data_IF_071498101160
#
_entry.id   IF_071498101160
#
_cell.length_a   1.000
_cell.length_b   1.000
_cell.length_c   1.000
_cell.angle_alpha   90.00
_cell.angle_beta   90.00
_cell.angle_gamma   90.00
#
_symmetry.space_group_name_H-M   'P 1'
#
loop_
_entity.id
_entity.type
_entity.pdbx_description
1 polymer ?
#
# COMPACT_ATOMS: atom_id res chain seq x y z
N UNK A 1 -6.15 -7.18 -2.08
CA UNK A 1 -7.32 -6.25 -3.12
C UNK A 1 -8.35 -6.30 -2.47
N UNK A 2 -9.13 -7.51 -2.70
CA UNK A 2 -10.67 -7.62 -2.73
C UNK A 2 -11.29 -7.21 -1.27
N UNK A 3 -10.67 -7.62 0.09
CA UNK A 3 -10.86 -7.31 1.03
C UNK A 3 -10.70 -5.62 1.77
N UNK A 4 -10.22 -5.16 0.89
CA UNK A 4 -10.03 -3.79 0.83
C UNK A 4 -11.77 -2.78 0.30
N UNK A 5 -12.01 -3.51 -0.97
CA UNK A 5 -12.69 -3.06 -1.56
C UNK A 5 -14.42 -3.32 -0.96
N UNK A 6 -14.48 -4.69 -0.22
CA UNK A 6 -15.51 -5.48 0.61
C UNK A 6 -15.61 -4.20 2.18
N UNK A 7 -14.59 -4.05 2.40
CA UNK A 7 -14.67 -2.76 3.49
C UNK A 7 -15.20 -1.34 3.30
N UNK A 8 -15.20 -1.15 2.15
CA UNK A 8 -15.69 0.26 1.72
C UNK A 8 -14.72 0.82 0.49
N UNK A 9 -13.50 0.24 0.13
CA UNK A 9 -12.45 1.06 -0.69
C UNK A 9 -13.54 1.27 -2.04
N UNK A 10 -13.41 2.76 -2.79
CA UNK A 10 -13.82 2.00 -4.45
C UNK A 10 -12.41 1.97 -5.22
N UNK A 11 -11.40 2.51 -5.11
CA UNK A 11 -9.99 2.20 -5.69
C UNK A 11 -9.13 1.52 -5.38
N UNK A 12 -8.41 0.48 -5.56
CA UNK A 12 -6.93 0.60 -5.23
C UNK A 12 -6.16 -0.15 -6.49
N UNK A 13 -4.88 0.37 -6.05
CA UNK A 13 -3.95 0.69 -7.37
C UNK A 13 -2.61 -0.20 -6.54
N UNK A 14 -1.76 -0.52 -7.19
CA UNK A 14 -0.35 -1.15 -6.87
C UNK A 14 0.30 -0.70 -8.24
N UNK A 15 1.94 -0.37 -7.99
CA UNK A 15 2.39 0.48 -9.20
C UNK A 15 4.31 -0.42 -8.61
N UNK A 16 5.04 -1.34 -9.47
CA UNK A 16 6.13 -1.30 -9.56
C UNK A 16 7.00 0.06 -10.02
N UNK A 17 8.08 -0.02 -8.91
CA UNK A 17 8.93 1.04 -9.31
C UNK A 17 9.52 0.60 -10.58
N UNK A 18 10.31 1.71 -11.53
CA UNK A 18 10.91 1.89 -12.60
C UNK A 18 12.68 2.77 -12.63
N UNK A 19 11.99 3.79 -12.83
CA UNK A 19 12.79 5.00 -12.88
C UNK A 19 12.52 5.86 -11.72
N UNK A 20 13.30 5.53 -10.32
CA UNK A 20 12.94 6.53 -8.87
C UNK A 20 13.99 7.22 -8.67
N UNK A 21 15.00 7.50 -9.61
CA UNK A 21 15.61 8.25 -9.16
C UNK A 21 15.51 9.83 -10.01
N UNK A 22 15.49 10.98 -9.10
CA UNK A 22 15.51 12.45 -9.92
C UNK A 22 16.50 13.47 -9.25
N UNK A 23 17.14 13.94 -10.09
CA UNK A 23 18.41 14.29 -9.53
C UNK A 23 18.17 15.66 -8.71
N UNK A 24 18.32 16.13 -7.85
CA UNK A 24 18.62 16.99 -7.03
C UNK A 24 16.91 16.77 -5.97
N UNK A 25 16.99 15.84 -6.04
CA UNK A 25 15.46 14.88 -4.92
C UNK A 25 16.12 13.84 -4.20
N UNK A 26 15.51 13.74 -2.90
CA UNK A 26 15.50 12.43 -1.72
C UNK A 26 14.48 11.35 -2.75
N UNK A 27 14.93 10.12 -3.30
CA UNK A 27 14.89 9.35 -4.05
C UNK A 27 14.04 8.78 -3.37
N UNK A 28 12.61 7.97 -3.20
CA UNK A 28 11.71 7.09 -2.52
C UNK A 28 12.79 5.42 -2.02
N UNK A 29 14.09 5.26 -3.40
CA UNK A 29 14.96 4.24 -2.63
C UNK A 29 15.57 4.73 -1.49
N UNK A 30 15.66 5.67 -1.32
CA UNK A 30 16.81 7.00 0.34
C UNK A 30 15.57 6.74 1.11
N UNK A 31 14.86 7.06 0.40
CA UNK A 31 13.10 7.69 1.75
C UNK A 31 12.97 6.32 2.56
N UNK A 32 13.09 4.89 1.60
CA UNK A 32 12.14 3.89 2.43
C UNK A 32 13.23 2.47 2.88
N UNK A 33 14.87 3.35 2.40
CA UNK A 33 15.76 2.68 2.73
C UNK A 33 16.19 0.84 2.11
N UNK A 34 16.03 1.03 0.84
CA UNK A 34 15.81 -0.30 0.17
C UNK A 34 16.51 -0.84 -0.30
N UNK A 35 17.01 -2.07 0.13
CA UNK A 35 18.46 -2.57 0.01
C UNK A 35 18.36 -3.15 -1.35
N UNK A 36 19.01 -3.47 -2.07
CA UNK A 36 19.64 -3.82 -3.68
C UNK A 36 18.72 -5.18 -4.32
N UNK A 37 18.25 -6.07 -3.67
CA UNK A 37 17.85 -7.01 -3.64
C UNK A 37 16.15 -6.90 -3.32
N UNK A 38 15.64 -5.32 -2.89
CA UNK A 38 14.25 -5.12 -2.84
C UNK A 38 13.78 -4.13 -4.05
N UNK A 39 12.27 -4.55 -3.99
CA UNK A 39 12.03 -3.70 -5.25
C UNK A 39 10.93 -2.78 -4.16
N UNK A 40 10.67 -1.88 -5.08
CA UNK A 40 9.63 -0.61 -4.30
C UNK A 40 8.26 -0.74 -5.16
N UNK A 41 7.53 -1.05 -4.18
CA UNK A 41 5.97 -0.94 -4.63
C UNK A 41 4.92 0.03 -3.85
N UNK A 42 4.51 0.71 -4.71
CA UNK A 42 4.01 1.92 -4.53
C UNK A 42 2.36 1.43 -4.26
N UNK A 43 1.60 1.57 -3.20
CA UNK A 43 0.11 1.01 -2.88
C UNK A 43 -0.84 2.29 -2.57
N UNK A 44 -2.01 2.56 -3.53
CA UNK A 44 -3.10 3.48 -3.43
C UNK A 44 -4.39 2.67 -3.34
N UNK A 45 -5.17 3.34 -2.31
CA UNK A 45 -6.11 2.84 -1.98
C UNK A 45 -7.09 3.96 -1.71
N UNK A 46 -8.29 3.89 -2.49
CA UNK A 46 -8.73 5.20 -2.57
C UNK A 46 -10.56 4.83 -1.90
N UNK A 47 -10.70 5.99 -0.96
CA UNK A 47 -12.07 5.88 -0.39
C UNK A 47 -13.01 7.09 -0.55
N UNK A 48 -14.24 6.74 0.00
CA UNK A 48 -15.10 8.27 -0.25
C UNK A 48 -15.30 8.67 0.94
N UNK A 49 -14.61 8.58 1.92
CA UNK A 49 -14.68 9.75 3.17
C UNK A 49 -13.57 9.51 3.95
N UNK A 50 -12.79 10.06 4.54
CA UNK A 50 -11.99 9.77 6.27
C UNK A 50 -13.14 9.19 7.10
N UNK A 51 -13.81 8.91 7.25
CA UNK A 51 -14.61 8.30 8.33
C UNK A 51 -14.46 6.54 7.76
N UNK A 52 -15.23 6.42 6.32
CA UNK A 52 -14.12 5.26 5.81
C UNK A 52 -13.49 4.98 5.72
N UNK A 53 -11.88 5.22 5.11
CA UNK A 53 -10.66 5.13 5.72
C UNK A 53 -10.32 4.38 7.28
N UNK A 54 -10.85 5.35 8.07
CA UNK A 54 -10.69 5.19 9.61
C UNK A 54 -11.67 3.76 10.15
N UNK A 55 -12.58 3.21 9.62
CA UNK A 55 -13.02 1.83 9.89
C UNK A 55 -12.57 1.10 9.03
N UNK A 56 -12.12 0.69 7.57
CA UNK A 56 -11.31 -0.15 7.24
C UNK A 56 -10.04 -0.28 7.53
N UNK A 57 -9.33 1.00 7.90
CA UNK A 57 -8.08 0.08 7.91
C UNK A 57 -7.80 -0.06 10.15
N UNK A 58 -9.12 0.07 10.60
CA UNK A 58 -9.33 -1.02 11.64
C UNK A 58 -9.92 -2.31 11.81
N UNK A 59 -10.44 -2.56 10.41
CA UNK A 59 -10.80 -3.83 9.68
C UNK A 59 -10.25 -4.59 9.21
N UNK A 60 -9.24 -4.12 8.47
CA UNK A 60 -8.60 -4.74 7.50
C UNK A 60 -7.68 -5.56 8.16
N UNK A 61 -6.64 -5.40 8.73
CA UNK A 61 -5.79 -5.77 9.70
C UNK A 61 -6.09 -7.15 10.43
N UNK A 62 -8.01 -6.81 10.94
CA UNK A 62 -8.28 -7.93 11.45
C UNK A 62 -8.97 -9.22 10.83
N UNK A 63 -8.96 -9.17 9.60
CA UNK A 63 -9.79 -9.96 8.66
C UNK A 63 -8.83 -11.26 8.60
N UNK A 64 -9.29 -12.40 8.93
CA UNK A 64 -8.79 -13.72 8.96
C UNK A 64 -7.66 -14.07 7.17
N UNK A 65 -8.32 -13.39 6.79
CA UNK A 65 -7.83 -13.50 5.34
C UNK A 65 -6.84 -13.44 4.86
N UNK A 66 -6.40 -11.37 5.74
CA UNK A 66 -5.20 -11.11 5.88
C UNK A 66 -3.91 -11.79 6.46
N UNK A 67 -4.14 -12.57 7.68
CA UNK A 67 -3.46 -12.90 8.27
C UNK A 67 -2.64 -14.21 7.38
N UNK A 68 -3.39 -14.81 6.07
CA UNK A 68 -2.17 -15.78 5.49
C UNK A 68 -1.76 -15.16 4.06
N UNK A 69 -1.97 -13.56 3.97
CA UNK A 69 -1.44 -13.25 2.99
C UNK A 69 0.10 -12.33 3.68
N UNK A 70 0.59 -12.15 4.94
CA UNK A 70 1.19 -11.32 5.53
C UNK A 70 2.25 -13.03 6.21
N UNK A 71 2.10 -13.89 5.97
CA UNK A 71 3.03 -14.76 6.69
C UNK A 71 4.17 -14.57 5.54
N UNK A 72 5.55 -14.02 6.19
CA UNK A 72 6.89 -13.67 5.15
C UNK A 72 7.43 -15.08 4.45
#
# INVERSE_FOLDING_TARGET
MKIWKEYGAIAYFEFVGDELFLEGTKSFTEAVEAKEDEEIVFGRVVFPSKGVWDSVNKKVPQDPRMAALVEP
#
